data_IF_035864460810
#
_entry.id   IF_035864460810
#
_cell.length_a   1.000
_cell.length_b   1.000
_cell.length_c   1.000
_cell.angle_alpha   90.00
_cell.angle_beta   90.00
_cell.angle_gamma   90.00
#
_symmetry.space_group_name_H-M   'P 1'
#
loop_
_entity.id
_entity.type
_entity.pdbx_description
1 polymer ?
#
# COMPACT_ATOMS: atom_id res chain seq x y z
N UNK A 1 -3.45 19.26 -15.85
CA UNK A 1 -3.37 19.13 -14.43
C UNK A 1 -2.01 18.18 -13.97
N UNK A 2 -1.11 18.97 -13.31
CA UNK A 2 0.09 17.92 -13.16
C UNK A 2 -0.09 17.52 -11.84
N UNK A 3 -0.18 16.61 -11.24
CA UNK A 3 -0.80 15.65 -10.69
C UNK A 3 0.49 15.42 -9.76
N UNK A 4 1.02 15.62 -8.49
CA UNK A 4 2.14 15.60 -7.75
C UNK A 4 2.08 13.59 -7.67
N UNK A 5 0.79 13.03 -7.63
CA UNK A 5 0.88 11.54 -7.13
C UNK A 5 1.21 10.51 -8.56
N UNK A 6 1.44 11.33 -9.91
CA UNK A 6 1.98 10.96 -10.78
C UNK A 6 2.87 10.64 -11.16
N UNK A 7 4.12 12.07 -10.49
CA UNK A 7 5.34 12.04 -10.51
C UNK A 7 5.62 10.84 -9.63
N UNK A 8 4.82 10.55 -8.33
CA UNK A 8 5.69 9.75 -7.53
C UNK A 8 5.15 8.53 -8.23
N UNK A 9 4.69 8.03 -8.72
CA UNK A 9 3.89 6.71 -9.39
C UNK A 9 4.86 6.68 -10.14
N UNK A 10 4.91 7.55 -11.05
CA UNK A 10 6.14 6.82 -11.74
C UNK A 10 7.13 7.02 -11.30
N UNK A 11 7.95 7.69 -10.25
CA UNK A 11 9.26 7.39 -9.37
C UNK A 11 8.92 6.27 -9.20
N UNK A 12 7.95 5.62 -8.50
CA UNK A 12 7.75 4.25 -7.77
C UNK A 12 7.81 3.28 -8.52
N UNK A 13 7.58 3.40 -9.80
CA UNK A 13 7.36 2.27 -10.70
C UNK A 13 9.07 2.21 -11.33
N UNK A 14 9.62 3.45 -11.86
CA UNK A 14 10.77 3.16 -12.12
C UNK A 14 12.06 2.33 -10.95
N UNK A 15 11.70 2.65 -9.88
CA UNK A 15 12.61 2.12 -8.68
C UNK A 15 12.49 0.65 -8.49
N UNK A 16 10.79 0.06 -8.91
CA UNK A 16 10.64 -1.31 -8.97
C UNK A 16 11.66 -1.65 -10.05
N UNK A 17 11.57 -1.56 -11.19
CA UNK A 17 12.06 -1.40 -11.95
C UNK A 17 13.79 -1.62 -11.94
N UNK A 18 14.50 -1.03 -11.77
CA UNK A 18 15.76 -0.90 -11.26
C UNK A 18 16.16 -1.35 -9.87
N UNK A 19 15.04 -2.32 -9.51
CA UNK A 19 15.30 -3.27 -8.25
C UNK A 19 15.67 -2.23 -6.99
N UNK A 20 15.65 -1.08 -7.13
CA UNK A 20 16.17 -0.28 -6.06
C UNK A 20 14.65 -0.14 -4.96
N UNK A 21 13.77 -0.42 -5.29
CA UNK A 21 12.32 -0.26 -4.50
C UNK A 21 12.63 -1.29 -3.41
N UNK A 22 12.88 -0.33 -2.07
CA UNK A 22 12.48 -0.88 -0.59
C UNK A 22 11.56 -1.60 -0.58
N UNK A 23 11.84 -2.78 -0.44
CA UNK A 23 10.94 -4.12 0.27
C UNK A 23 10.69 -3.97 1.68
N UNK A 24 9.30 -3.97 2.07
CA UNK A 24 9.08 -3.43 3.47
C UNK A 24 9.97 -5.16 3.99
N UNK A 25 10.88 -4.87 5.20
CA UNK A 25 11.39 -6.13 5.59
C UNK A 25 10.58 -6.92 5.56
N UNK A 26 10.86 -8.65 5.71
CA UNK A 26 10.11 -9.48 6.67
C UNK A 26 9.65 -9.52 8.08
N UNK A 27 10.42 -8.68 8.85
CA UNK A 27 10.19 -8.11 9.68
C UNK A 27 9.21 -7.02 10.05
N UNK A 28 9.03 -6.36 9.17
CA UNK A 28 7.76 -5.45 9.23
C UNK A 28 6.55 -6.52 9.16
N UNK A 29 6.40 -7.17 8.23
CA UNK A 29 5.48 -8.03 7.93
C UNK A 29 4.93 -8.96 9.37
N UNK A 30 6.10 -9.64 9.89
CA UNK A 30 5.83 -9.97 11.35
C UNK A 30 5.23 -9.68 11.95
N UNK A 31 5.27 -8.05 12.46
CA UNK A 31 5.63 -7.40 13.19
C UNK A 31 3.96 -6.99 13.12
N UNK A 32 3.66 -6.77 11.91
CA UNK A 32 2.13 -6.40 11.45
C UNK A 32 1.07 -7.77 12.18
N UNK A 33 1.40 -8.78 11.31
CA UNK A 33 0.94 -10.90 11.54
C UNK A 33 0.78 -10.18 13.08
N UNK A 34 2.03 -10.38 14.12
CA UNK A 34 2.26 -10.59 15.46
C UNK A 34 1.01 -9.08 15.70
N UNK A 35 0.71 -8.43 15.73
CA UNK A 35 0.11 -7.22 16.54
C UNK A 35 -1.27 -7.58 16.01
N UNK A 36 -1.90 -7.68 14.51
CA UNK A 36 -3.42 -8.36 14.19
C UNK A 36 -3.80 -9.68 15.31
N UNK A 37 -2.65 -10.46 15.55
CA UNK A 37 -2.64 -11.78 16.25
C UNK A 37 -3.17 -11.22 18.18
N UNK A 38 -2.09 -10.25 18.57
CA UNK A 38 -1.94 -9.75 19.84
C UNK A 38 -3.54 -8.84 19.92
N UNK A 39 -4.06 -8.34 18.73
CA UNK A 39 -5.18 -7.78 19.02
C UNK A 39 -6.39 -8.48 18.69
N UNK A 40 -6.42 -9.71 18.50
CA UNK A 40 -7.23 -10.66 17.94
C UNK A 40 -7.15 -11.15 19.38
N UNK A 41 -6.60 -11.67 20.09
CA UNK A 41 -6.47 -12.78 21.54
C UNK A 41 -6.77 -11.76 22.43
N UNK A 42 -6.48 -10.37 22.53
CA UNK A 42 -7.21 -9.44 23.37
C UNK A 42 -8.46 -8.96 23.17
N UNK A 43 -8.94 -9.14 22.12
CA UNK A 43 -10.54 -8.71 21.78
C UNK A 43 -11.41 -10.31 22.46
N UNK A 44 -10.58 -11.08 22.06
CA UNK A 44 -11.30 -12.61 22.53
C UNK A 44 -11.32 -12.84 24.40
N UNK A 45 -9.96 -12.39 24.81
CA UNK A 45 -10.14 -12.28 26.06
C UNK A 45 -11.22 -11.14 26.40
N UNK A 46 -11.67 -10.33 26.13
CA UNK A 46 -11.96 -9.00 26.87
C UNK A 46 -13.79 -9.98 26.27
N UNK A 47 -14.25 -10.82 25.22
CA UNK A 47 -15.54 -11.60 25.56
C UNK A 47 -15.30 -12.03 26.21
N UNK A 48 -14.45 -13.29 26.54
CA UNK A 48 -14.85 -14.31 27.76
C UNK A 48 -15.03 -13.62 28.98
N UNK A 49 -14.22 -12.52 29.51
CA UNK A 49 -13.76 -11.84 31.02
C UNK A 49 -15.65 -11.04 31.29
N UNK A 50 -16.10 -10.47 29.78
CA UNK A 50 -17.20 -9.40 30.26
C UNK A 50 -18.14 -10.22 29.65
N UNK A 51 -18.69 -11.45 29.43
CA UNK A 51 -19.99 -12.03 28.95
C UNK A 51 -21.00 -12.02 29.39
N UNK A 52 -21.46 -10.41 28.98
CA UNK A 52 -23.07 -10.16 29.27
C UNK A 52 -23.26 -8.76 28.18
N UNK A 53 -24.73 -8.85 27.87
CA UNK A 53 -24.67 -8.39 26.35
C UNK A 53 -24.13 -6.87 25.85
N UNK A 54 -23.10 -6.81 26.10
CA UNK A 54 -21.82 -5.79 25.54
C UNK A 54 -22.17 -5.50 23.84
N UNK A 55 -22.97 -5.25 23.09
CA UNK A 55 -22.72 -4.93 22.02
C UNK A 55 -21.62 -4.07 21.45
N UNK A 56 -20.77 -3.56 21.72
CA UNK A 56 -19.50 -2.91 22.03
C UNK A 56 -18.29 -3.99 21.59
N UNK A 57 -18.08 -5.04 22.23
CA UNK A 57 -17.04 -6.46 22.22
C UNK A 57 -17.70 -6.88 20.45
N UNK A 58 -18.75 -7.07 20.31
CA UNK A 58 -19.25 -7.12 18.48
C UNK A 58 -18.92 -6.32 17.71
N UNK A 59 -18.64 -5.50 17.96
CA UNK A 59 -18.08 -4.13 16.94
C UNK A 59 -16.82 -3.93 17.14
N UNK A 60 -16.07 -4.57 17.85
CA UNK A 60 -14.56 -4.36 17.93
C UNK A 60 -14.01 -6.04 17.25
N UNK A 61 -14.95 -7.24 17.60
CA UNK A 61 -14.64 -8.25 16.74
C UNK A 61 -15.04 -8.06 15.29
N UNK A 62 -15.53 -6.99 14.87
CA UNK A 62 -16.04 -6.74 13.34
C UNK A 62 -14.79 -5.78 13.11
N UNK A 63 -14.21 -4.85 13.69
CA UNK A 63 -12.88 -3.85 13.15
C UNK A 63 -11.52 -4.88 12.99
N UNK A 64 -11.45 -5.96 14.43
CA UNK A 64 -10.37 -6.58 13.73
C UNK A 64 -10.70 -7.66 12.87
N UNK A 65 -11.75 -8.23 12.32
CA UNK A 65 -11.86 -9.37 11.55
C UNK A 65 -11.65 -8.52 10.71
N UNK A 66 -12.49 -7.35 10.21
CA UNK A 66 -12.03 -6.46 8.82
C UNK A 66 -11.05 -5.96 8.48
N UNK A 67 -10.08 -5.23 9.87
CA UNK A 67 -8.42 -4.96 9.91
C UNK A 67 -7.96 -5.92 9.35
N UNK A 68 -7.85 -7.51 9.73
CA UNK A 68 -7.27 -8.56 9.72
C UNK A 68 -6.99 -8.77 8.28
N UNK A 69 -8.51 -8.86 7.93
CA UNK A 69 -8.72 -9.29 6.26
C UNK A 69 -8.10 -8.36 5.37
N UNK A 70 -8.48 -7.20 5.49
CA UNK A 70 -8.01 -6.11 4.57
C UNK A 70 -6.72 -6.42 4.59
N UNK A 71 -5.68 -6.80 5.45
CA UNK A 71 -4.25 -6.49 5.84
C UNK A 71 -4.00 -8.32 4.80
N UNK A 72 -4.99 -9.14 5.23
CA UNK A 72 -4.53 -10.06 4.19
C UNK A 72 -4.66 -10.14 2.98
N UNK A 73 -5.96 -9.25 2.32
CA UNK A 73 -5.84 -8.96 1.01
C UNK A 73 -5.04 -8.68 0.80
N UNK A 74 -5.00 -7.64 1.55
CA UNK A 74 -3.97 -6.56 0.87
C UNK A 74 -2.19 -7.34 0.56
N UNK A 75 -1.61 -8.17 1.58
CA UNK A 75 -0.49 -8.91 1.66
C UNK A 75 -0.86 -9.67 0.43
N UNK A 76 -1.67 -10.32 0.24
CA UNK A 76 -1.93 -11.62 -1.11
C UNK A 76 -1.90 -10.63 -2.57
N UNK A 77 -2.75 -9.68 -2.71
CA UNK A 77 -2.75 -8.90 -3.48
C UNK A 77 -1.36 -8.41 -3.74
N UNK A 78 -0.39 -7.48 -2.79
CA UNK A 78 1.36 -7.51 -2.80
C UNK A 78 2.26 -8.50 -3.16
N UNK A 79 2.15 -9.74 -2.89
CA UNK A 79 2.06 -11.15 -3.63
C UNK A 79 2.11 -11.84 -4.88
N UNK A 80 0.86 -11.56 -5.15
CA UNK A 80 0.53 -11.99 -6.58
C UNK A 80 1.25 -10.89 -7.33
N UNK A 81 0.99 -9.24 -7.20
CA UNK A 81 1.71 -8.13 -7.98
C UNK A 81 2.85 -8.76 -8.03
N UNK A 82 3.69 -8.78 -6.94
CA UNK A 82 5.35 -9.66 -7.20
C UNK A 82 5.36 -10.32 -8.13
N UNK A 83 4.94 -11.39 -7.64
CA UNK A 83 5.19 -12.31 -8.85
C UNK A 83 4.91 -12.67 -10.47
N UNK A 84 3.87 -11.30 -10.73
CA UNK A 84 3.20 -10.91 -11.78
C UNK A 84 4.31 -9.82 -12.18
N UNK A 85 5.28 -9.10 -11.77
CA UNK A 85 6.35 -8.00 -11.76
C UNK A 85 7.02 -8.69 -13.20
N UNK A 86 8.18 -9.69 -13.32
CA UNK A 86 8.74 -10.02 -13.60
C UNK A 86 7.97 -10.30 -15.53
N UNK A 87 6.85 -10.97 -15.37
CA UNK A 87 6.12 -11.02 -16.93
C UNK A 87 6.06 -9.37 -17.65
N UNK A 88 5.39 -8.89 -16.52
CA UNK A 88 4.97 -7.61 -17.06
C UNK A 88 6.11 -6.36 -17.32
N UNK A 89 7.49 -6.49 -16.83
CA UNK A 89 8.48 -6.11 -17.16
C UNK A 89 8.73 -5.34 -18.78
N UNK A 90 8.72 -6.66 -19.40
CA UNK A 90 9.32 -6.51 -20.95
C UNK A 90 8.46 -5.48 -21.71
N UNK A 91 7.06 -5.17 -20.96
CA UNK A 91 6.14 -4.47 -21.64
C UNK A 91 5.89 -3.49 -21.16
N UNK A 92 6.46 -2.55 -19.92
CA UNK A 92 6.66 -1.59 -19.14
C UNK A 92 8.09 -0.47 -20.31
N UNK A 93 7.46 0.33 -21.42
CA UNK A 93 8.44 0.77 -22.11
C UNK A 93 8.70 2.24 -20.84
N UNK A 94 9.93 2.03 -20.69
CA UNK A 94 10.83 2.64 -19.71
C UNK A 94 11.17 4.06 -20.72
N UNK A 95 11.45 4.28 -21.64
CA UNK A 95 11.65 5.34 -22.17
C UNK A 95 10.78 6.03 -22.30
N UNK A 96 9.46 5.51 -22.68
CA UNK A 96 7.78 6.25 -22.32
C UNK A 96 7.62 6.91 -20.76
N UNK A 97 8.48 6.41 -20.04
CA UNK A 97 7.73 6.72 -18.53
C UNK A 97 9.04 7.39 -18.26
N UNK A 98 10.29 7.85 -18.66
CA UNK A 98 10.98 8.64 -18.94
C UNK A 98 11.07 10.00 -19.03
N UNK A 99 10.38 10.02 -20.52
CA UNK A 99 10.02 11.27 -21.18
C UNK A 99 8.83 11.69 -20.46
N UNK A 100 7.62 11.27 -19.75
CA UNK A 100 6.22 11.31 -19.47
C UNK A 100 7.02 12.20 -17.51
N UNK A 101 8.28 11.48 -17.04
CA UNK A 101 9.12 12.61 -16.12
C UNK A 101 9.21 13.89 -15.76
N UNK A 102 9.87 13.87 -17.21
CA UNK A 102 10.99 15.23 -17.67
C UNK A 102 9.93 15.70 -18.24
N UNK A 103 8.65 15.80 -19.02
CA UNK A 103 7.39 16.31 -19.11
C UNK A 103 6.55 17.12 -17.83
N UNK A 104 6.38 16.31 -16.54
CA UNK A 104 6.59 16.99 -15.40
C UNK A 104 7.02 17.92 -14.80
N UNK A 105 8.65 17.45 -14.78
CA UNK A 105 9.72 18.02 -13.95
C UNK A 105 9.91 19.70 -14.82
N UNK A 106 9.36 19.66 -16.31
CA UNK A 106 9.62 20.54 -16.94
C UNK A 106 9.18 21.92 -16.17
N UNK A 107 9.92 23.55 -16.61
CA UNK A 107 9.11 24.34 -15.80
C UNK A 107 7.97 24.46 -16.17
N UNK A 108 6.64 25.65 -15.12
CA UNK A 108 5.63 25.81 -15.32
C UNK A 108 5.28 26.72 -16.80
N UNK A 109 4.29 26.83 -17.57
CA UNK A 109 4.57 27.33 -18.86
C UNK A 109 4.57 28.46 -18.42
N UNK A 110 5.50 28.79 -19.07
CA UNK A 110 5.77 30.65 -19.13
C UNK A 110 4.71 31.74 -19.84
N UNK A 111 3.48 30.66 -20.19
CA UNK A 111 2.76 31.57 -20.76
C UNK A 111 1.24 32.17 -20.05
N UNK A 112 1.64 32.79 -18.82
CA UNK A 112 0.53 33.44 -17.91
C UNK A 112 1.07 34.22 -18.09
N UNK A 113 0.00 35.26 -18.66
CA UNK A 113 0.53 37.04 -19.31
C UNK A 113 -0.12 37.40 -17.84
N UNK A 114 1.32 38.65 -17.73
CA UNK A 114 1.13 39.47 -16.55
C UNK A 114 0.20 40.41 -16.52
N UNK A 115 -0.89 40.55 -15.78
CA UNK A 115 -1.85 41.36 -15.97
C UNK A 115 -1.63 41.94 -14.58
#
# INVERSE_FOLDING_TARGET
MKNPDEKTLILQVLALLDGTAKRPGRIASAAATLAIWLLSFATALLYFQFGRPLHWTHGLVAVVCLGAGYWFAYDLYRSMSQRQWPRLTPYVDRAKLEKRLRELDGPPPQDAPRA
#
